data_IF_110432427291
#
_entry.id   IF_110432427291
#
_cell.length_a   1.000
_cell.length_b   1.000
_cell.length_c   1.000
_cell.angle_alpha   90.00
_cell.angle_beta   90.00
_cell.angle_gamma   90.00
#
_symmetry.space_group_name_H-M   'P 1'
#
loop_
_entity.id
_entity.type
_entity.pdbx_description
1 polymer ?
#
# COMPACT_ATOMS: atom_id res chain seq x y z
N UNK A 1 -1.61 -21.17 -4.94
CA UNK A 1 -1.88 -19.38 -4.74
C UNK A 1 -1.13 -18.19 -5.68
N UNK A 2 -1.76 -17.44 -6.50
CA UNK A 2 -0.67 -16.91 -7.29
C UNK A 2 -0.47 -15.75 -6.48
N UNK A 3 0.63 -15.57 -6.84
CA UNK A 3 1.48 -14.51 -6.29
C UNK A 3 0.39 -12.88 -6.46
N UNK A 4 0.40 -13.11 -7.30
CA UNK A 4 -0.33 -11.82 -8.68
C UNK A 4 -1.51 -11.11 -7.38
N UNK A 5 -2.30 -11.51 -7.08
CA UNK A 5 -3.09 -11.30 -6.14
C UNK A 5 -3.31 -10.51 -4.92
N UNK A 6 -1.81 -10.78 -4.39
CA UNK A 6 -0.86 -10.11 -3.33
C UNK A 6 -0.63 -8.76 -3.64
N UNK A 7 -0.12 -8.68 -5.08
CA UNK A 7 0.47 -7.68 -5.40
C UNK A 7 -0.48 -6.28 -5.71
N UNK A 8 -1.84 -6.88 -6.00
CA UNK A 8 -2.97 -5.87 -6.19
C UNK A 8 -3.74 -6.08 -5.42
N UNK A 9 -3.63 -6.65 -4.43
CA UNK A 9 -4.38 -6.18 -2.87
C UNK A 9 -4.02 -5.45 -1.58
N UNK A 10 -5.26 -4.20 -2.48
CA UNK A 10 -5.11 -2.67 -1.40
C UNK A 10 -5.02 -2.87 0.39
N UNK A 11 -5.63 -4.24 0.68
CA UNK A 11 -5.47 -3.81 1.88
C UNK A 11 -4.29 -4.72 2.63
N UNK A 12 -3.64 -5.14 1.27
CA UNK A 12 -2.33 -5.47 2.16
C UNK A 12 -1.15 -4.39 1.68
N UNK A 13 -1.33 -2.93 1.02
CA UNK A 13 -0.54 -2.42 1.35
C UNK A 13 -0.68 -1.34 2.34
N UNK A 14 -2.10 -1.13 2.66
CA UNK A 14 -2.43 -0.20 3.44
C UNK A 14 -2.17 -0.81 4.89
N UNK A 15 -2.34 -2.47 5.29
CA UNK A 15 -1.48 -2.80 6.14
C UNK A 15 -0.08 -2.30 6.65
N UNK A 16 0.81 -2.52 5.46
CA UNK A 16 2.17 -1.96 5.45
C UNK A 16 2.08 -0.66 5.77
N UNK A 17 1.34 0.11 5.70
CA UNK A 17 1.40 1.38 5.55
C UNK A 17 1.01 1.78 6.88
N UNK A 18 0.20 0.98 7.90
CA UNK A 18 0.04 0.98 8.93
C UNK A 18 0.75 0.72 9.80
N UNK A 19 1.60 -0.56 9.37
CA UNK A 19 2.87 -1.18 10.41
C UNK A 19 3.81 0.07 10.54
N UNK A 20 4.06 0.46 9.49
CA UNK A 20 5.11 1.26 9.27
C UNK A 20 4.79 2.85 10.12
N UNK A 21 4.12 2.90 9.79
CA UNK A 21 3.08 3.98 10.81
C UNK A 21 3.56 3.71 12.64
N UNK A 22 3.17 2.62 12.31
CA UNK A 22 3.51 2.49 14.39
C UNK A 22 4.85 2.23 14.28
N UNK A 23 5.82 1.21 13.35
CA UNK A 23 7.11 1.89 13.86
C UNK A 23 7.81 2.66 14.41
N UNK A 24 7.26 3.98 13.41
CA UNK A 24 7.76 5.39 13.50
C UNK A 24 7.46 5.72 14.53
N UNK A 25 6.22 5.48 15.05
CA UNK A 25 5.55 6.24 16.41
C UNK A 25 6.97 5.75 17.24
N UNK A 26 7.10 4.58 17.20
CA UNK A 26 7.78 4.07 18.29
C UNK A 26 9.53 4.74 18.33
N UNK A 27 10.03 5.37 17.36
CA UNK A 27 11.14 5.54 17.26
C UNK A 27 11.09 6.95 18.20
N UNK A 28 12.29 7.13 18.41
CA UNK A 28 12.77 8.14 18.88
C UNK A 28 13.36 8.93 18.14
N UNK A 29 14.46 8.62 17.09
CA UNK A 29 14.72 9.49 16.12
C UNK A 29 14.37 10.28 15.21
N UNK A 30 14.59 11.89 15.34
CA UNK A 30 13.42 12.26 14.46
C UNK A 30 13.53 11.67 12.95
N UNK A 31 14.98 11.67 12.75
CA UNK A 31 15.41 11.04 11.01
C UNK A 31 14.43 10.01 10.87
N UNK A 32 14.83 9.17 11.60
CA UNK A 32 14.56 7.32 11.26
C UNK A 32 12.18 7.83 11.55
N UNK A 33 12.06 8.53 12.38
CA UNK A 33 10.56 8.89 12.10
C UNK A 33 10.27 9.38 10.93
N UNK A 34 10.89 10.48 10.48
CA UNK A 34 10.55 10.93 8.93
C UNK A 34 10.55 9.68 7.87
N UNK A 35 11.72 8.72 7.75
CA UNK A 35 11.38 8.09 6.94
C UNK A 35 10.57 6.99 6.67
N UNK A 36 10.55 6.50 8.43
CA UNK A 36 9.02 5.47 7.99
C UNK A 36 7.54 6.19 7.63
N UNK A 37 7.42 7.88 7.92
CA UNK A 37 6.39 8.34 7.24
C UNK A 37 6.47 8.43 5.80
N UNK A 38 7.57 8.28 5.80
CA UNK A 38 7.66 8.86 3.75
C UNK A 38 7.44 6.95 3.68
N UNK A 39 7.61 6.07 4.14
CA UNK A 39 7.39 4.51 3.59
C UNK A 39 6.01 4.64 3.50
N UNK A 40 5.49 4.83 4.56
CA UNK A 40 4.02 4.80 5.04
C UNK A 40 3.29 5.34 3.92
N UNK A 41 4.03 6.12 3.36
CA UNK A 41 3.10 7.16 2.24
C UNK A 41 3.37 6.37 1.06
N UNK A 42 4.69 5.35 0.84
CA UNK A 42 4.56 5.01 -0.18
C UNK A 42 3.87 3.86 -0.69
N UNK A 43 3.56 2.80 0.33
CA UNK A 43 2.84 2.01 0.74
C UNK A 43 1.16 2.48 0.15
N UNK A 44 0.84 3.62 1.35
CA UNK A 44 -0.29 4.43 0.64
C UNK A 44 -0.86 4.92 -0.77
N UNK A 45 0.63 4.96 -1.46
CA UNK A 45 0.28 5.12 -3.11
C UNK A 45 0.51 3.89 -3.24
N UNK A 46 0.80 2.74 -3.03
CA UNK A 46 0.67 1.24 -3.53
C UNK A 46 -0.57 1.35 -3.47
N UNK A 47 -1.26 1.17 -2.33
CA UNK A 47 -2.67 0.98 -2.22
C UNK A 47 -3.56 1.70 -3.22
N UNK A 48 -3.19 2.44 -3.19
CA UNK A 48 -4.54 3.52 -4.06
C UNK A 48 -4.11 2.92 -5.63
N UNK A 49 -2.88 2.74 -6.10
CA UNK A 49 -2.56 1.69 -7.11
C UNK A 49 -3.37 0.39 -7.24
N UNK A 50 -3.35 -0.09 -6.47
CA UNK A 50 -3.78 -1.53 -6.87
C UNK A 50 -5.39 -1.34 -6.94
N UNK A 51 -6.02 -0.33 -6.13
CA UNK A 51 -7.51 0.02 -6.04
C UNK A 51 -7.88 0.37 -7.92
N UNK A 52 -6.51 1.17 -7.99
CA UNK A 52 -7.34 1.56 -9.51
C UNK A 52 -6.87 0.46 -10.69
N UNK A 53 -6.38 -0.40 -10.36
CA UNK A 53 -5.74 -1.72 -10.97
C UNK A 53 -7.31 -2.50 -11.34
N UNK A 54 -7.57 -3.02 -9.78
CA UNK A 54 -8.94 -3.78 -10.00
C UNK A 54 -9.52 -3.11 -10.64
N UNK A 55 -10.25 -1.59 -10.56
CA UNK A 55 -11.29 -1.44 -11.17
C UNK A 55 -11.10 -0.95 -12.25
N UNK A 56 -9.53 -1.20 -13.17
CA UNK A 56 -9.37 -0.86 -14.46
C UNK A 56 -10.08 -2.38 -14.98
N UNK A 57 -9.55 -3.38 -13.84
CA UNK A 57 -9.90 -5.30 -15.08
C UNK A 57 -11.15 -5.07 -14.71
N UNK A 58 -12.28 -4.83 -13.93
CA UNK A 58 -13.56 -4.82 -14.21
C UNK A 58 -14.05 -3.99 -15.07
N UNK A 59 -13.28 -3.07 -15.29
CA UNK A 59 -14.18 -1.94 -16.54
C UNK A 59 -13.66 -3.18 -17.78
N UNK A 60 -12.72 -3.58 -18.13
CA UNK A 60 -12.13 -4.21 -19.38
C UNK A 60 -12.87 -5.07 -19.70
N UNK A 61 -13.39 -5.74 -18.58
CA UNK A 61 -13.71 -7.05 -18.90
C UNK A 61 -15.63 -7.16 -19.24
N UNK A 62 -15.81 -5.80 -19.05
CA UNK A 62 -17.45 -5.52 -19.23
C UNK A 62 -17.42 -5.29 -20.57
N UNK A 63 -16.50 -4.86 -21.26
CA UNK A 63 -16.18 -3.94 -22.69
C UNK A 63 -15.96 -5.36 -23.92
N UNK A 64 -15.79 -6.21 -23.29
CA UNK A 64 -15.82 -7.27 -23.87
C UNK A 64 -17.20 -8.42 -24.23
#
# INVERSE_FOLDING_TARGET
MPPKRFVWDPEHWRFRAEEARTIGDQMTDEEARTIMRHIAMDYDRLAKLAEEQIADQERGTIDD
#
